data_IF_385421997395
#
_entry.id   IF_385421997395
#
_cell.length_a   1.000
_cell.length_b   1.000
_cell.length_c   1.000
_cell.angle_alpha   90.00
_cell.angle_beta   90.00
_cell.angle_gamma   90.00
#
_symmetry.space_group_name_H-M   'P 1'
#
loop_
_entity.id
_entity.type
_entity.pdbx_description
1 polymer ?
#
# COMPACT_ATOMS: atom_id res chain seq x y z
N UNK A 1 -8.70 7.78 0.11
CA UNK A 1 -8.99 6.84 1.58
C UNK A 1 -8.83 5.95 1.40
N UNK A 2 -8.26 5.13 2.71
CA UNK A 2 -7.35 3.63 2.48
C UNK A 2 -8.09 2.95 3.28
N UNK A 3 -7.60 1.82 3.35
CA UNK A 3 -8.20 0.52 3.98
C UNK A 3 -9.29 -0.33 2.75
N UNK A 4 -9.73 -1.45 3.11
CA UNK A 4 -10.62 -2.55 1.95
C UNK A 4 -12.07 -2.62 3.08
N UNK A 5 -13.06 -3.38 2.02
CA UNK A 5 -14.10 -3.59 2.21
C UNK A 5 -14.20 -3.92 3.68
N UNK A 6 -14.34 -4.23 4.50
CA UNK A 6 -13.80 -4.95 5.41
C UNK A 6 -13.92 -3.97 6.62
N UNK A 7 -13.11 -3.12 6.11
CA UNK A 7 -12.69 -1.95 6.81
C UNK A 7 -13.99 -0.66 7.10
N UNK A 8 -14.17 -0.49 5.65
CA UNK A 8 -15.40 0.37 5.43
C UNK A 8 -17.05 -0.46 6.40
N UNK A 9 -17.38 -1.49 6.08
CA UNK A 9 -18.37 -1.87 7.33
C UNK A 9 -18.00 -2.11 8.78
N UNK A 10 -16.83 -1.98 9.27
CA UNK A 10 -16.46 -1.92 10.68
C UNK A 10 -16.34 -0.77 11.04
N UNK A 11 -16.68 0.60 9.64
CA UNK A 11 -16.34 2.50 10.57
C UNK A 11 -15.25 3.06 10.54
N UNK A 12 -13.86 1.81 9.98
CA UNK A 12 -12.45 2.29 10.36
C UNK A 12 -12.18 2.34 9.05
N UNK A 13 -12.53 2.89 7.88
CA UNK A 13 -12.20 3.26 6.46
C UNK A 13 -11.24 4.42 7.22
N UNK A 14 -9.77 4.74 6.60
CA UNK A 14 -9.04 5.76 6.51
C UNK A 14 -9.28 7.34 6.13
N UNK A 15 -9.90 8.27 6.10
CA UNK A 15 -10.19 9.49 4.83
C UNK A 15 -9.41 10.54 5.22
N UNK A 16 -8.92 10.48 4.08
CA UNK A 16 -7.93 12.07 3.85
C UNK A 16 -9.00 13.00 3.31
N UNK A 17 -9.20 14.07 3.88
CA UNK A 17 -10.36 14.77 3.40
C UNK A 17 -9.62 16.79 2.69
N UNK A 18 -9.52 16.50 1.63
CA UNK A 18 -8.73 17.78 1.16
C UNK A 18 -9.91 19.07 0.95
N UNK A 19 -9.25 19.98 1.98
CA UNK A 19 -10.27 20.70 2.03
C UNK A 19 -9.71 22.05 3.16
N UNK A 20 -10.62 23.01 3.01
CA UNK A 20 -11.09 24.41 4.31
C UNK A 20 -11.06 23.37 5.29
N UNK A 21 -10.44 23.63 6.66
CA UNK A 21 -10.33 22.67 7.83
C UNK A 21 -12.35 22.93 8.23
N UNK A 22 -12.38 24.02 8.35
CA UNK A 22 -13.91 24.29 8.73
C UNK A 22 -14.91 23.70 7.81
N UNK A 23 -15.20 22.92 6.56
CA UNK A 23 -15.30 22.33 6.05
C UNK A 23 -15.80 20.94 6.06
N UNK A 24 -14.15 20.95 6.46
CA UNK A 24 -14.32 19.18 6.68
C UNK A 24 -14.74 18.81 7.58
N UNK A 25 -14.73 19.68 9.08
CA UNK A 25 -15.42 19.80 10.39
C UNK A 25 -17.11 19.82 10.61
N UNK A 26 -17.47 20.29 9.51
CA UNK A 26 -18.86 20.26 9.32
C UNK A 26 -19.08 19.02 8.62
N UNK A 27 -18.43 18.55 7.50
CA UNK A 27 -18.67 17.02 6.98
C UNK A 27 -18.32 16.45 8.26
N UNK A 28 -17.32 16.46 9.00
CA UNK A 28 -16.98 14.91 9.70
C UNK A 28 -18.23 14.10 10.42
N UNK A 29 -19.52 14.97 10.92
CA UNK A 29 -20.49 13.66 10.92
C UNK A 29 -20.64 12.24 10.00
N UNK A 30 -21.09 13.08 9.07
CA UNK A 30 -21.53 12.03 8.01
C UNK A 30 -19.91 11.36 7.40
N UNK A 31 -18.72 11.90 7.51
CA UNK A 31 -18.00 11.09 6.92
C UNK A 31 -17.60 10.05 8.48
N UNK A 32 -17.83 10.23 9.51
CA UNK A 32 -17.50 9.27 10.40
C UNK A 32 -18.72 7.98 10.62
N UNK A 33 -19.34 8.12 9.93
CA UNK A 33 -20.57 7.29 9.61
C UNK A 33 -19.92 5.99 8.85
N UNK A 34 -19.00 5.95 8.19
CA UNK A 34 -18.09 4.76 7.73
C UNK A 34 -16.41 5.23 8.21
N UNK A 35 -15.82 6.24 8.32
CA UNK A 35 -14.61 6.08 8.27
C UNK A 35 -14.26 6.44 9.57
N UNK A 36 -12.96 6.11 9.90
CA UNK A 36 -12.09 6.30 11.33
C UNK A 36 -10.51 5.89 11.42
N UNK A 37 -9.80 6.62 10.67
CA UNK A 37 -9.53 8.43 11.16
C UNK A 37 -9.69 9.36 9.90
N UNK A 38 -10.52 10.34 10.50
CA UNK A 38 -10.51 11.33 9.22
C UNK A 38 -9.91 12.09 9.54
N UNK A 39 -8.62 12.40 8.50
CA UNK A 39 -7.17 13.13 8.56
C UNK A 39 -7.86 14.36 7.54
N UNK A 40 -8.15 15.75 7.82
CA UNK A 40 -7.73 16.92 7.57
C UNK A 40 -6.75 17.34 6.67
N UNK A 41 -6.70 17.37 5.28
CA UNK A 41 -6.03 17.73 4.61
C UNK A 41 -6.20 19.06 3.70
N UNK A 42 -5.22 20.24 3.72
CA UNK A 42 -5.11 21.02 2.66
C UNK A 42 -3.88 21.42 1.80
N UNK A 43 -4.30 21.80 0.47
CA UNK A 43 -5.80 22.59 0.44
C UNK A 43 -6.43 21.76 -0.30
N UNK A 44 -7.83 22.08 -0.88
CA UNK A 44 -8.78 21.29 -1.61
C UNK A 44 -7.86 20.58 -3.00
N UNK A 45 -7.31 19.01 -3.46
CA UNK A 45 -6.83 18.11 -3.88
C UNK A 45 -5.36 17.61 -2.74
N UNK A 46 -5.40 18.18 -2.28
CA UNK A 46 -3.98 17.66 -1.18
C UNK A 46 -4.28 16.02 -0.64
N UNK A 47 -5.65 15.69 -0.40
CA UNK A 47 -6.18 14.34 -0.24
C UNK A 47 -6.16 13.12 -1.31
N UNK A 48 -5.90 13.85 -2.89
CA UNK A 48 -5.36 12.64 -3.77
C UNK A 48 -3.81 12.66 -3.60
N UNK A 49 -3.39 13.49 -3.60
CA UNK A 49 -1.60 13.50 -3.51
C UNK A 49 -1.45 13.13 -2.22
N UNK A 50 -1.83 12.76 -1.40
CA UNK A 50 -1.46 11.67 -0.26
C UNK A 50 -2.30 10.21 -0.47
N UNK A 51 -3.18 10.54 -1.34
CA UNK A 51 -3.72 8.51 -1.69
C UNK A 51 -2.34 8.39 -2.31
N UNK A 52 -2.00 9.06 -3.49
CA UNK A 52 -0.72 8.82 -4.87
C UNK A 52 0.10 8.21 -3.66
N UNK A 53 0.88 9.36 -3.09
CA UNK A 53 1.71 8.78 -2.25
C UNK A 53 1.86 7.23 -1.59
N UNK A 54 0.53 7.31 -0.56
CA UNK A 54 0.18 5.98 0.04
C UNK A 54 0.18 4.95 -1.31
N UNK A 55 -0.84 4.85 -1.89
CA UNK A 55 -0.47 3.72 -2.89
C UNK A 55 0.65 3.65 -3.86
N UNK A 56 1.67 4.36 -4.10
CA UNK A 56 2.84 4.33 -4.83
C UNK A 56 3.64 3.48 -3.87
N UNK A 57 3.97 3.79 -2.54
CA UNK A 57 4.14 3.48 -1.29
C UNK A 57 4.15 1.81 -0.76
N UNK A 58 3.07 1.52 -1.13
CA UNK A 58 2.07 0.47 -0.78
C UNK A 58 2.37 -0.58 -1.74
N UNK A 59 2.40 -0.35 -3.04
CA UNK A 59 2.80 -0.77 -4.59
C UNK A 59 4.17 -1.47 -4.37
N UNK A 60 5.25 -0.70 -3.96
CA UNK A 60 6.50 -0.90 -3.71
C UNK A 60 6.78 -1.80 -2.59
N UNK A 61 6.03 -2.20 -1.99
CA UNK A 61 6.23 -2.89 -0.73
C UNK A 61 6.08 -4.64 -1.40
N UNK A 62 5.47 -5.07 -1.69
CA UNK A 62 5.65 -6.08 -2.59
C UNK A 62 6.79 -6.88 -3.32
N UNK A 63 6.99 -5.73 -3.95
CA UNK A 63 8.32 -5.90 -4.58
C UNK A 63 9.63 -6.09 -3.62
N UNK A 64 9.83 -5.18 -2.62
CA UNK A 64 10.80 -5.64 -1.88
C UNK A 64 10.90 -6.63 -0.74
N UNK A 65 9.39 -7.13 -0.59
CA UNK A 65 9.38 -8.23 0.14
C UNK A 65 9.72 -9.22 -0.59
N UNK A 66 9.03 -9.47 -1.88
CA UNK A 66 10.01 -10.62 -2.54
C UNK A 66 11.39 -10.95 -2.85
N UNK A 67 11.99 -10.13 -2.86
CA UNK A 67 13.63 -9.67 -2.76
C UNK A 67 14.00 -9.94 -1.10
N UNK A 68 13.22 -9.36 0.19
CA UNK A 68 13.54 -9.85 1.15
C UNK A 68 13.69 -11.69 1.19
N UNK A 69 12.24 -12.03 1.19
CA UNK A 69 12.15 -13.60 0.99
C UNK A 69 13.59 -14.08 0.16
N UNK A 70 13.78 -13.79 -1.04
CA UNK A 70 14.69 -14.27 -1.80
C UNK A 70 15.95 -14.32 -1.02
N UNK A 71 16.51 -13.15 -0.47
CA UNK A 71 17.56 -13.37 0.35
C UNK A 71 17.83 -13.49 1.25
N UNK A 72 16.52 -14.10 2.46
CA UNK A 72 15.94 -14.66 3.30
C UNK A 72 16.68 -16.31 2.66
N UNK A 73 15.97 -16.70 1.76
CA UNK A 73 16.79 -18.21 1.24
C UNK A 73 18.17 -18.60 1.19
N UNK A 74 18.58 -17.30 0.47
CA UNK A 74 19.90 -17.51 0.12
C UNK A 74 20.55 -17.76 1.34
N UNK A 75 20.22 -17.27 2.38
CA UNK A 75 20.92 -17.09 3.99
C UNK A 75 20.38 -17.93 4.93
N UNK A 76 19.69 -19.22 3.99
CA UNK A 76 19.05 -20.58 4.45
C UNK A 76 18.07 -20.27 5.96
N UNK A 77 17.03 -18.97 5.64
CA UNK A 77 16.15 -18.91 6.38
C UNK A 77 15.11 -19.04 6.06
N UNK A 78 13.84 -19.62 6.52
CA UNK A 78 12.97 -20.48 6.17
C UNK A 78 11.85 -19.05 5.54
N UNK A 79 11.22 -18.79 4.82
CA UNK A 79 10.38 -17.65 4.72
C UNK A 79 9.38 -17.00 5.66
N UNK A 80 8.75 -18.03 5.88
CA UNK A 80 7.41 -17.40 7.16
C UNK A 80 7.90 -17.10 8.57
N UNK A 81 9.45 -18.15 8.77
CA UNK A 81 10.01 -17.31 9.43
C UNK A 81 10.64 -15.90 9.63
N UNK A 82 10.75 -15.77 8.60
CA UNK A 82 11.77 -14.91 7.92
C UNK A 82 11.08 -13.60 8.00
N UNK A 83 9.27 -13.59 7.56
CA UNK A 83 8.90 -12.67 7.26
C UNK A 83 7.64 -12.34 8.95
N UNK A 84 8.00 -13.64 9.72
CA UNK A 84 7.22 -13.04 11.12
C UNK A 84 8.28 -12.28 11.82
N UNK A 85 9.49 -12.90 11.72
CA UNK A 85 10.51 -12.23 12.79
C UNK A 85 10.71 -10.71 12.28
N UNK A 86 10.73 -10.59 10.47
CA UNK A 86 10.77 -9.30 10.13
C UNK A 86 9.17 -7.74 10.71
N UNK A 87 8.30 -8.60 11.09
CA UNK A 87 6.92 -8.05 11.49
C UNK A 87 7.13 -7.57 12.79
N UNK A 88 7.85 -8.05 13.46
CA UNK A 88 8.31 -8.01 14.60
C UNK A 88 9.28 -6.45 14.85
N UNK A 89 9.89 -6.13 14.08
CA UNK A 89 11.39 -5.20 13.53
C UNK A 89 11.02 -4.24 13.35
N UNK A 90 12.24 -3.61 12.96
CA UNK A 90 11.76 -2.39 12.78
C UNK A 90 11.35 -1.91 10.51
N UNK A 91 11.56 -2.95 10.30
CA UNK A 91 10.80 -3.51 8.81
C UNK A 91 9.27 -3.75 8.89
N UNK A 92 8.55 -3.65 10.09
CA UNK A 92 6.88 -3.98 9.86
C UNK A 92 6.81 -2.88 9.00
N UNK A 93 5.57 -3.34 8.25
CA UNK A 93 4.36 -2.59 7.44
C UNK A 93 3.39 -3.29 7.32
N UNK A 94 2.21 -2.98 7.43
CA UNK A 94 1.28 -3.24 6.42
C UNK A 94 0.83 -4.42 5.58
N UNK A 95 1.84 -4.01 4.78
CA UNK A 95 2.44 -5.34 2.95
C UNK A 95 3.03 -6.24 3.86
N UNK A 96 3.72 -6.28 4.81
CA UNK A 96 5.00 -7.45 5.31
C UNK A 96 3.97 -8.53 6.55
N UNK A 97 2.67 -7.51 7.11
CA UNK A 97 2.07 -8.49 8.20
C UNK A 97 0.78 -8.95 7.13
N UNK A 98 0.64 -8.36 5.98
CA UNK A 98 -0.46 -9.45 4.56
C UNK A 98 0.37 -10.66 4.26
N UNK A 99 2.07 -10.50 3.97
CA UNK A 99 2.44 -11.38 3.87
C UNK A 99 3.03 -12.59 4.60
N UNK A 100 2.80 -11.84 5.88
CA UNK A 100 3.39 -13.16 7.18
C UNK A 100 1.85 -13.85 7.26
N UNK A 101 1.14 -12.96 7.45
CA UNK A 101 -0.20 -13.88 7.41
C UNK A 101 -0.79 -14.82 6.69
N UNK A 102 -0.18 -15.13 5.36
CA UNK A 102 -0.14 -15.53 4.16
C UNK A 102 1.19 -16.89 4.21
N UNK A 103 1.73 -16.50 5.05
CA UNK A 103 3.06 -17.44 5.37
C UNK A 103 4.29 -17.42 4.12
N UNK A 104 3.53 -16.12 2.70
CA UNK A 104 4.28 -16.77 1.55
C UNK A 104 4.13 -14.46 1.20
N UNK A 105 5.40 -14.23 0.66
CA UNK A 105 5.27 -12.92 -0.29
C UNK A 105 4.50 -13.39 -1.56
N UNK A 106 5.16 -14.65 -2.48
CA UNK A 106 3.97 -14.96 -3.50
C UNK A 106 2.75 -14.59 -3.18
N UNK A 107 2.72 -15.43 -2.04
CA UNK A 107 1.09 -15.49 -2.04
C UNK A 107 -0.05 -14.48 -1.54
N UNK A 108 0.79 -13.33 -1.06
CA UNK A 108 0.28 -12.08 -0.78
C UNK A 108 0.44 -11.41 -1.77
N UNK A 109 1.52 -11.35 -2.65
CA UNK A 109 1.55 -10.01 -4.06
C UNK A 109 0.32 -10.74 -4.98
N UNK A 110 0.12 -12.52 -5.47
CA UNK A 110 -0.96 -12.31 -6.34
C UNK A 110 -2.56 -11.92 -5.66
N UNK A 111 -2.59 -12.16 -4.41
CA UNK A 111 -3.81 -11.48 -3.61
C UNK A 111 -3.66 -10.11 -3.41
N UNK A 112 -2.81 -9.50 -3.88
CA UNK A 112 -3.08 -7.93 -3.88
C UNK A 112 -3.01 -7.71 -5.39
N UNK A 113 -2.66 -8.14 -6.62
CA UNK A 113 -2.05 -7.95 -7.35
C UNK A 113 -3.03 -7.35 -8.69
N UNK A 114 -4.58 -7.49 -8.31
CA UNK A 114 -5.49 -6.75 -9.26
C UNK A 114 -5.92 -5.05 -8.61
N UNK A 115 -5.81 -5.28 -7.46
CA UNK A 115 -6.00 -3.44 -6.49
C UNK A 115 -4.28 -2.96 -6.50
N UNK A 116 -3.56 -3.55 -6.73
CA UNK A 116 -2.38 -2.75 -7.07
C UNK A 116 -1.71 -2.33 -8.47
N UNK A 117 -2.64 -3.19 -9.86
CA UNK A 117 -2.29 -2.65 -11.28
C UNK A 117 -3.41 -1.27 -11.06
N UNK A 118 -4.41 -1.47 -10.56
CA UNK A 118 -5.41 -0.39 -10.70
C UNK A 118 -4.95 0.79 -10.03
N UNK A 119 -4.24 0.24 -8.82
CA UNK A 119 -3.65 1.58 -7.90
C UNK A 119 -2.43 2.62 -8.60
N UNK A 120 -2.07 1.42 -8.90
CA UNK A 120 -0.35 1.84 -10.14
C UNK A 120 -0.85 2.77 -11.42
N UNK A 121 -1.79 2.58 -12.09
CA UNK A 121 -2.27 3.20 -13.31
C UNK A 121 -2.66 4.64 -12.58
N UNK A 122 -3.45 4.75 -11.46
CA UNK A 122 -3.94 5.77 -11.42
C UNK A 122 -2.94 7.02 -10.60
N UNK A 123 -1.78 6.27 -9.87
CA UNK A 123 -0.14 6.51 -9.89
C UNK A 123 0.26 7.46 -10.47
N UNK A 124 0.44 6.65 -11.75
CA UNK A 124 1.00 7.12 -13.32
C UNK A 124 0.36 8.69 -13.75
N UNK A 125 -1.14 7.95 -13.86
CA UNK A 125 -1.81 9.34 -14.67
C UNK A 125 -1.83 10.42 -13.62
N UNK A 126 -1.64 10.42 -12.36
CA UNK A 126 -1.41 11.41 -11.57
C UNK A 126 -0.39 12.52 -11.41
N UNK A 127 0.80 11.25 -11.62
CA UNK A 127 2.09 11.99 -11.67
C UNK A 127 2.44 12.30 -12.96
N UNK A 128 1.84 12.33 -13.98
CA UNK A 128 1.90 12.57 -15.83
C UNK A 128 1.26 14.26 -15.48
N UNK A 129 -0.25 13.99 -14.92
CA UNK A 129 -1.09 15.58 -14.80
C UNK A 129 -0.15 16.41 -13.76
N UNK A 130 -0.42 16.12 -12.79
CA UNK A 130 0.97 17.22 -11.62
C UNK A 130 2.19 17.44 -12.48
N UNK A 131 3.25 16.19 -13.02
CA UNK A 131 4.36 16.86 -13.66
C UNK A 131 4.75 16.23 -12.27
N UNK A 132 4.98 15.30 -11.27
CA UNK A 132 5.56 14.83 -10.12
C UNK A 132 6.21 13.40 -10.89
N UNK A 133 7.19 13.74 -9.80
CA UNK A 133 8.28 12.72 -10.43
C UNK A 133 8.29 11.32 -8.86
N UNK A 134 7.76 10.34 -9.48
CA UNK A 134 7.84 9.22 -8.57
C UNK A 134 9.34 8.81 -8.26
N UNK A 135 10.54 8.74 -9.63
CA UNK A 135 11.88 9.38 -8.45
C UNK A 135 12.39 7.97 -8.34
N UNK A 136 12.70 7.67 -7.26
CA UNK A 136 13.36 5.99 -6.81
C UNK A 136 11.93 4.96 -6.83
N UNK A 137 11.05 5.68 -6.63
CA UNK A 137 10.01 4.51 -6.56
C UNK A 137 9.35 3.21 -7.65
N UNK A 138 10.18 4.16 -8.70
CA UNK A 138 9.86 3.72 -9.83
C UNK A 138 10.56 2.10 -10.58
N UNK A 139 11.89 1.95 -9.88
CA UNK A 139 12.55 0.66 -10.57
C UNK A 139 11.62 -0.08 -9.21
N UNK A 140 11.47 0.10 -8.44
CA UNK A 140 11.19 -0.87 -6.70
C UNK A 140 9.64 -1.20 -7.91
N UNK A 141 8.72 -0.24 -8.60
CA UNK A 141 7.36 -0.49 -9.00
C UNK A 141 7.47 -1.38 -9.97
N UNK A 142 8.35 -1.30 -10.65
CA UNK A 142 8.75 -2.46 -11.88
C UNK A 142 9.49 -3.66 -11.49
N UNK A 143 10.12 -3.57 -10.47
CA UNK A 143 10.30 -5.06 -9.78
C UNK A 143 9.69 -5.85 -9.33
N UNK A 144 7.91 -5.41 -8.90
CA UNK A 144 6.75 -5.90 -8.85
C UNK A 144 6.22 -6.82 -9.36
N UNK A 145 6.97 -6.33 -10.83
CA UNK A 145 6.18 -6.81 -11.88
C UNK A 145 7.16 -7.83 -12.53
N UNK A 146 8.60 -8.07 -11.88
CA UNK A 146 9.89 -9.11 -12.21
C UNK A 146 9.68 -10.19 -11.24
N UNK A 147 9.02 -9.83 -9.87
CA UNK A 147 8.76 -11.13 -9.06
C UNK A 147 7.55 -11.45 -9.04
N UNK A 148 6.53 -11.37 -10.19
CA UNK A 148 5.65 -11.93 -10.64
C UNK A 148 5.73 -12.76 -11.91
N UNK A 149 6.56 -12.08 -12.59
CA UNK A 149 7.61 -13.29 -13.76
C UNK A 149 8.31 -14.22 -13.60
N UNK A 150 8.82 -13.98 -12.77
CA UNK A 150 10.16 -14.84 -12.27
C UNK A 150 9.43 -16.09 -11.17
N UNK A 151 8.58 -16.00 -10.89
CA UNK A 151 8.29 -17.78 -10.13
C UNK A 151 7.50 -18.22 -10.67
N UNK A 152 7.98 -19.71 -10.78
CA UNK A 152 7.35 -20.64 -11.44
C UNK A 152 6.13 -20.84 -10.98
N UNK A 153 5.45 -21.36 -12.41
CA UNK A 153 3.84 -22.15 -11.52
C UNK A 153 4.30 -23.36 -11.34
N UNK A 154 3.91 -23.70 -9.71
CA UNK A 154 4.06 -24.74 -9.59
C UNK A 154 2.74 -25.92 -9.79
#
# INVERSE_FOLDING_TARGET
MSGGPHDIVAGRLTVCAGGDEAVVERLRPVLAAYADPILPVAPVGAGQGVKLVDSALFAAQPGLIAEAARLGEELGVDESVLLAALGEGSAASRALAGAAARGSAHRFITGVREFLDKDLAVVRHLADESGARVGALQPVLAALDDALTEVPRA
#
